data_IF_047102974722
#
_entry.id   IF_047102974722
#
_cell.length_a   1.000
_cell.length_b   1.000
_cell.length_c   1.000
_cell.angle_alpha   90.00
_cell.angle_beta   90.00
_cell.angle_gamma   90.00
#
_symmetry.space_group_name_H-M   'P 1'
#
loop_
_entity.id
_entity.type
_entity.pdbx_description
1 polymer ?
#
# COMPACT_ATOMS: atom_id res chain seq x y z
N UNK A 1 44.23 2.69 -42.63
CA UNK A 1 43.07 3.16 -42.49
C UNK A 1 42.19 1.58 -41.72
N UNK A 2 41.67 2.78 -41.08
CA UNK A 2 41.01 1.92 -39.86
C UNK A 2 39.36 1.65 -40.41
N UNK A 3 39.05 0.37 -40.84
CA UNK A 3 37.70 -0.02 -41.55
C UNK A 3 36.70 0.30 -40.50
N UNK A 4 35.81 1.53 -41.06
CA UNK A 4 34.61 2.12 -39.97
C UNK A 4 33.70 0.80 -40.61
N UNK A 5 33.49 -0.13 -39.28
CA UNK A 5 32.06 -1.04 -39.51
C UNK A 5 31.19 -0.48 -39.23
N UNK A 6 30.53 0.22 -39.78
CA UNK A 6 29.00 0.88 -39.84
C UNK A 6 28.35 -0.45 -39.62
N UNK A 7 27.16 -0.07 -38.75
CA UNK A 7 25.58 -0.99 -38.44
C UNK A 7 25.26 -1.11 -39.76
N UNK A 8 24.77 -2.36 -40.59
CA UNK A 8 23.95 -2.42 -40.94
C UNK A 8 22.26 -1.73 -40.80
N UNK A 9 21.85 -1.21 -42.02
CA UNK A 9 20.16 -0.89 -41.15
C UNK A 9 19.23 -2.30 -41.38
N UNK A 10 19.43 -3.33 -41.96
CA UNK A 10 18.94 -4.39 -41.72
C UNK A 10 19.40 -5.19 -39.98
N UNK A 11 20.62 -5.06 -39.35
CA UNK A 11 20.37 -5.01 -37.96
C UNK A 11 19.93 -4.24 -37.21
N UNK A 12 19.95 -2.36 -37.43
CA UNK A 12 18.94 -1.84 -36.60
C UNK A 12 17.20 -2.44 -36.57
N UNK A 13 17.13 -2.40 -37.57
CA UNK A 13 15.71 -3.16 -38.18
C UNK A 13 15.24 -4.33 -37.45
N UNK A 14 15.86 -5.04 -37.23
CA UNK A 14 15.87 -6.50 -35.88
C UNK A 14 15.99 -6.39 -35.00
N UNK A 15 16.16 -5.58 -34.59
CA UNK A 15 16.53 -5.16 -32.79
C UNK A 15 15.29 -4.39 -32.42
N UNK A 16 14.60 -3.42 -33.15
CA UNK A 16 13.71 -2.71 -32.79
C UNK A 16 12.37 -3.84 -33.06
N UNK A 17 12.31 -4.88 -33.92
CA UNK A 17 11.55 -5.29 -33.75
C UNK A 17 11.07 -6.84 -32.81
N UNK A 18 12.45 -6.87 -32.24
CA UNK A 18 12.71 -7.69 -31.26
C UNK A 18 12.36 -6.96 -29.92
N UNK A 19 12.99 -6.32 -29.79
CA UNK A 19 12.27 -5.11 -28.39
C UNK A 19 10.18 -4.68 -29.05
N UNK A 20 9.80 -4.90 -29.98
CA UNK A 20 8.58 -4.29 -30.14
C UNK A 20 8.17 -5.85 -29.49
N UNK A 21 8.28 -6.83 -29.82
CA UNK A 21 7.41 -7.95 -29.27
C UNK A 21 7.53 -8.17 -28.10
N UNK A 22 9.35 -8.10 -27.22
CA UNK A 22 9.55 -8.12 -25.99
C UNK A 22 8.20 -7.15 -25.05
N UNK A 23 8.45 -6.11 -25.78
CA UNK A 23 7.78 -5.11 -25.07
C UNK A 23 6.28 -5.48 -25.20
N UNK A 24 5.16 -5.60 -26.20
CA UNK A 24 4.05 -6.15 -26.13
C UNK A 24 3.53 -7.14 -25.38
N UNK A 25 4.78 -8.50 -24.93
CA UNK A 25 4.46 -9.32 -24.36
C UNK A 25 4.64 -8.79 -22.31
N UNK A 26 5.97 -7.54 -22.32
CA UNK A 26 6.03 -7.51 -21.30
C UNK A 26 5.24 -6.40 -20.49
N UNK A 27 4.88 -5.40 -21.32
CA UNK A 27 4.09 -4.65 -20.64
C UNK A 27 2.90 -4.84 -19.90
N UNK A 28 1.70 -5.85 -20.64
CA UNK A 28 0.38 -6.12 -19.69
C UNK A 28 0.98 -7.24 -18.45
N UNK A 29 1.73 -7.78 -18.32
CA UNK A 29 2.40 -8.82 -17.43
C UNK A 29 2.98 -8.20 -16.57
N UNK A 30 3.71 -6.54 -16.67
CA UNK A 30 3.70 -5.77 -15.70
C UNK A 30 3.09 -5.17 -14.78
N UNK A 31 2.30 -4.65 -15.47
CA UNK A 31 0.54 -4.05 -14.82
C UNK A 31 0.03 -4.84 -14.01
N UNK A 32 -0.17 -6.41 -14.58
CA UNK A 32 -1.24 -7.30 -13.76
C UNK A 32 0.12 -7.27 -12.10
N UNK A 33 1.17 -7.39 -12.45
CA UNK A 33 1.83 -7.92 -11.31
C UNK A 33 2.62 -6.67 -9.97
N UNK A 34 1.64 -5.61 -11.15
CA UNK A 34 2.15 -3.85 -9.79
C UNK A 34 0.50 -3.90 -8.86
N UNK A 35 -0.28 -4.30 -9.56
CA UNK A 35 -1.97 -4.39 -9.31
C UNK A 35 -1.91 -5.02 -8.25
N UNK A 36 -1.33 -6.64 -8.48
CA UNK A 36 -1.02 -7.36 -7.76
C UNK A 36 -0.59 -7.29 -6.34
N UNK A 37 0.68 -6.84 -6.52
CA UNK A 37 1.29 -5.92 -5.53
C UNK A 37 0.80 -5.30 -4.42
N UNK A 38 0.14 -4.33 -5.47
CA UNK A 38 -0.24 -3.54 -4.61
C UNK A 38 -1.59 -3.65 -3.74
N UNK A 39 -2.08 -4.87 -4.03
CA UNK A 39 -3.64 -5.72 -3.57
C UNK A 39 -2.78 -6.17 -2.61
N UNK A 40 -1.68 -6.69 -2.45
CA UNK A 40 -0.61 -7.88 -1.20
C UNK A 40 -0.57 -6.74 -0.01
N UNK A 41 0.16 -5.59 -0.64
CA UNK A 41 0.42 -4.35 0.31
C UNK A 41 -1.08 -3.65 0.91
N UNK A 42 -1.32 -3.19 0.39
CA UNK A 42 -3.07 -2.69 1.14
C UNK A 42 -3.85 -4.02 2.74
N UNK A 43 -3.57 -5.40 1.85
CA UNK A 43 -4.18 -6.73 2.34
C UNK A 43 -3.35 -6.85 3.68
N UNK A 44 -1.92 -6.90 3.53
CA UNK A 44 -0.98 -6.89 4.79
C UNK A 44 -1.02 -5.78 5.86
N UNK A 45 -1.29 -4.13 5.24
CA UNK A 45 -1.35 -3.15 6.11
C UNK A 45 -2.69 -3.16 7.20
N UNK A 46 -3.59 -3.97 6.45
CA UNK A 46 -4.98 -3.40 6.76
C UNK A 46 -4.85 -5.16 8.43
N UNK A 47 -4.03 -6.11 8.13
CA UNK A 47 -3.61 -7.18 9.02
C UNK A 47 -2.85 -6.80 10.11
N UNK A 48 -2.11 -6.01 9.93
CA UNK A 48 -0.96 -5.31 10.67
C UNK A 48 -1.69 -4.28 11.62
N UNK A 49 -2.92 -3.36 10.81
CA UNK A 49 -3.42 -2.73 12.03
C UNK A 49 -5.02 -2.94 12.80
N UNK A 50 -5.23 -4.01 12.29
CA UNK A 50 -6.22 -5.58 12.90
C UNK A 50 -5.80 -6.07 13.96
N UNK A 51 -4.09 -6.52 13.65
CA UNK A 51 -3.26 -7.44 14.60
C UNK A 51 -3.07 -6.13 16.03
N UNK A 52 -2.24 -5.18 15.39
CA UNK A 52 -1.96 -4.23 16.59
C UNK A 52 -2.88 -3.41 17.23
N UNK A 53 -4.13 -3.32 16.88
CA UNK A 53 -5.77 -3.42 17.50
C UNK A 53 -6.15 -4.29 18.30
N UNK A 54 -5.81 -5.62 17.81
CA UNK A 54 -6.24 -6.61 19.10
C UNK A 54 -4.96 -7.04 20.37
N UNK A 55 -3.70 -6.65 19.83
CA UNK A 55 -2.74 -6.85 20.61
C UNK A 55 -2.76 -5.73 22.14
N UNK A 56 -3.67 -4.21 21.34
CA UNK A 56 -3.70 -3.21 22.05
C UNK A 56 -4.52 -3.16 23.09
N UNK A 57 -5.88 -3.69 22.78
CA UNK A 57 -6.77 -3.52 23.33
C UNK A 57 -6.78 -5.25 24.62
N UNK A 58 -5.81 -6.43 24.13
CA UNK A 58 -5.49 -7.46 25.19
C UNK A 58 -4.58 -6.89 26.44
N UNK A 59 -3.31 -5.82 26.01
CA UNK A 59 -2.84 -5.57 26.83
C UNK A 59 -3.14 -4.57 27.75
N UNK A 60 -4.23 -3.60 27.58
CA UNK A 60 -4.98 -2.31 28.12
C UNK A 60 -6.04 -2.72 28.63
N UNK A 61 -6.50 -4.35 29.25
CA UNK A 61 -7.67 -4.88 29.56
C UNK A 61 -8.86 -4.50 29.02
N UNK A 62 -9.09 -4.63 27.77
CA UNK A 62 -10.51 -3.96 27.42
C UNK A 62 -10.53 -2.60 26.65
N UNK A 63 -9.47 -1.75 27.09
CA UNK A 63 -9.38 -0.34 26.68
C UNK A 63 -9.36 -0.46 25.59
N UNK A 64 -10.19 0.87 24.53
CA UNK A 64 -9.58 1.12 23.10
C UNK A 64 -8.63 2.25 23.19
N UNK A 65 -7.99 1.55 22.00
CA UNK A 65 -6.50 2.53 21.84
C UNK A 65 -7.30 3.78 20.93
N UNK A 66 -6.82 4.81 21.25
CA UNK A 66 -7.15 5.83 20.18
C UNK A 66 -6.22 5.87 18.77
N UNK A 67 -6.47 6.44 18.05
CA UNK A 67 -5.63 6.49 16.49
C UNK A 67 -4.51 6.66 16.91
N UNK A 68 -4.43 7.96 17.64
CA UNK A 68 -2.65 7.97 17.72
C UNK A 68 -1.83 6.17 18.29
N UNK A 69 -2.73 6.06 19.87
CA UNK A 69 -2.01 4.78 20.53
C UNK A 69 -1.63 4.04 18.91
N UNK A 70 -3.06 3.78 18.29
CA UNK A 70 -2.67 2.25 17.50
C UNK A 70 -1.99 2.92 16.03
N UNK A 71 -1.18 3.93 16.03
CA UNK A 71 -0.52 4.06 15.29
C UNK A 71 0.84 4.16 15.75
N UNK A 72 0.96 4.11 17.07
CA UNK A 72 2.30 4.33 17.69
C UNK A 72 3.04 2.77 17.81
N UNK A 73 1.38 1.63 18.19
CA UNK A 73 2.02 0.30 18.11
C UNK A 73 2.01 -0.36 16.57
N UNK A 74 2.11 0.15 15.63
CA UNK A 74 2.52 -0.47 14.58
C UNK A 74 4.16 0.04 14.26
N UNK A 75 4.67 0.78 15.06
CA UNK A 75 6.02 0.72 15.35
C UNK A 75 6.57 0.84 14.09
N UNK A 76 5.96 1.88 12.62
CA UNK A 76 6.44 1.96 11.58
C UNK A 76 6.75 3.39 11.10
N UNK A 77 7.74 3.63 10.42
CA UNK A 77 7.66 5.09 9.98
C UNK A 77 6.87 5.62 8.66
N UNK A 78 6.33 4.91 8.05
CA UNK A 78 5.51 4.50 6.84
C UNK A 78 4.29 4.56 7.35
N UNK A 79 3.75 4.94 8.14
CA UNK A 79 2.44 5.50 9.19
C UNK A 79 2.36 6.56 9.75
N UNK A 80 0.96 7.24 9.99
CA UNK A 80 0.61 8.33 9.99
C UNK A 80 -0.76 8.24 10.72
N UNK A 81 -0.93 8.60 11.96
CA UNK A 81 -2.30 8.73 12.45
C UNK A 81 -3.04 10.08 11.79
N UNK A 82 -4.10 9.72 11.37
CA UNK A 82 -5.22 11.00 10.87
C UNK A 82 -6.66 10.72 11.12
N UNK A 83 -7.05 11.72 11.55
CA UNK A 83 -8.04 12.14 12.29
C UNK A 83 -9.29 10.81 11.91
N UNK A 84 -9.50 10.00 10.53
CA UNK A 84 -10.09 9.34 9.91
C UNK A 84 -9.39 8.25 10.24
N UNK A 85 -8.48 7.76 10.75
CA UNK A 85 -7.36 5.98 10.71
C UNK A 85 -6.40 6.34 10.25
N UNK A 86 -5.76 5.40 9.92
CA UNK A 86 -4.16 5.49 9.48
C UNK A 86 -3.82 5.26 8.33
N UNK A 87 -2.93 6.52 8.27
CA UNK A 87 -2.61 6.36 6.47
C UNK A 87 -0.92 5.90 6.70
N UNK A 88 -1.08 5.02 5.08
CA UNK A 88 0.14 4.94 4.49
C UNK A 88 0.37 5.14 2.98
N UNK A 89 1.67 4.94 2.73
CA UNK A 89 2.14 5.29 1.02
C UNK A 89 2.23 3.44 0.47
N UNK A 90 1.18 3.28 -0.49
CA UNK A 90 1.75 2.36 -1.11
C UNK A 90 2.44 2.78 -2.91
N UNK A 91 3.10 2.71 -3.93
CA UNK A 91 3.15 3.01 -5.31
C UNK A 91 3.47 4.55 -4.96
N UNK A 92 3.24 5.26 -4.02
CA UNK A 92 3.27 6.60 -4.20
C UNK A 92 1.63 7.23 -4.18
N UNK A 93 1.07 6.40 -4.13
CA UNK A 93 -0.32 6.45 -3.56
C UNK A 93 -0.99 6.34 -1.80
N UNK A 94 -0.92 7.59 -1.21
CA UNK A 94 -1.70 7.72 0.08
C UNK A 94 -3.09 6.44 0.17
N UNK A 95 -3.10 5.87 1.09
CA UNK A 95 -4.41 5.09 1.91
C UNK A 95 -4.23 5.08 2.79
N UNK A 96 -5.60 5.36 3.87
CA UNK A 96 -6.01 5.71 4.95
C UNK A 96 -6.96 3.84 4.83
N UNK A 97 -6.44 3.33 5.96
CA UNK A 97 -7.67 2.20 6.88
C UNK A 97 -8.07 3.04 7.79
N UNK A 98 -9.36 2.94 7.38
CA UNK A 98 -10.52 3.61 8.67
C UNK A 98 -10.60 2.75 9.74
N UNK A 99 -10.71 4.12 10.88
CA UNK A 99 -10.94 3.68 11.98
C UNK A 99 -12.65 4.18 12.43
N UNK A 100 -12.71 2.97 13.25
CA UNK A 100 -14.19 3.98 13.62
C UNK A 100 -14.48 4.36 15.54
N UNK A 101 -15.28 4.60 16.29
CA UNK A 101 -15.99 4.61 17.40
C UNK A 101 -16.64 3.76 17.75
N UNK A 102 -17.35 3.24 17.14
CA UNK A 102 -18.30 2.09 17.12
C UNK A 102 -17.68 0.41 16.89
N UNK A 103 -18.38 -0.31 17.50
CA UNK A 103 -18.47 -1.93 17.00
C UNK A 103 -19.18 -1.94 15.72
N UNK A 104 -19.59 -1.34 15.45
CA UNK A 104 -20.84 -1.98 14.25
C UNK A 104 -19.57 -1.33 13.00
N UNK A 105 -18.89 -0.14 12.86
CA UNK A 105 -18.20 0.24 12.02
C UNK A 105 -18.93 1.69 10.98
N UNK A 106 -19.67 1.86 11.95
CA UNK A 106 -20.72 3.34 11.15
C UNK A 106 -20.20 4.49 11.32
N UNK A 107 -19.74 4.84 12.23
CA UNK A 107 -18.92 5.88 12.58
C UNK A 107 -17.73 6.17 12.42
N UNK A 108 -17.16 6.88 11.83
CA UNK A 108 -15.50 7.21 11.42
C UNK A 108 -15.10 7.93 12.16
N UNK A 109 -13.87 8.20 12.98
CA UNK A 109 -13.34 8.42 13.55
C UNK A 109 -12.94 10.32 13.07
N UNK A 110 -12.94 11.15 13.75
CA UNK A 110 -13.19 12.52 13.88
C UNK A 110 -11.70 13.25 14.17
N UNK A 111 -10.82 12.50 14.82
CA UNK A 111 -9.79 13.05 15.25
C UNK A 111 -8.96 12.08 16.27
N UNK A 112 -7.20 12.33 16.20
CA UNK A 112 -6.52 11.23 15.95
C UNK A 112 -6.54 10.24 17.57
N UNK A 113 -7.47 11.44 18.66
CA UNK A 113 -7.43 10.88 20.03
C UNK A 113 -8.98 10.03 20.44
N UNK A 114 -9.80 9.96 18.84
CA UNK A 114 -10.97 9.44 19.03
C UNK A 114 -10.48 8.09 19.72
N UNK A 115 -11.24 7.23 20.59
CA UNK A 115 -11.33 5.43 20.49
C UNK A 115 -11.54 5.03 19.28
N UNK A 116 -11.01 4.04 19.05
CA UNK A 116 -10.80 3.12 17.76
C UNK A 116 -11.73 2.02 18.05
N UNK A 117 -12.97 1.71 18.18
CA UNK A 117 -13.61 0.40 18.08
C UNK A 117 -13.76 -0.85 17.00
N UNK A 118 -13.46 -0.30 16.11
CA UNK A 118 -13.74 -1.14 15.33
C UNK A 118 -12.02 -0.87 13.62
N UNK A 119 -11.22 -1.30 12.90
CA UNK A 119 -10.84 -1.50 11.83
C UNK A 119 -11.76 -1.40 10.57
N UNK A 120 -11.68 -0.78 9.69
CA UNK A 120 -12.40 -1.00 8.60
C UNK A 120 -11.37 -0.70 7.37
N UNK A 121 -11.72 -1.32 6.07
CA UNK A 121 -11.00 -1.29 4.99
C UNK A 121 -10.05 0.19 4.65
N UNK A 122 -8.86 -0.26 3.71
CA UNK A 122 -7.83 0.99 3.10
C UNK A 122 -9.29 1.36 1.96
N UNK A 123 -9.02 2.80 2.14
CA UNK A 123 -9.38 3.75 1.10
C UNK A 123 -8.56 4.35 0.68
N UNK A 124 -8.63 5.05 -0.56
CA UNK A 124 -7.21 6.02 -1.41
C UNK A 124 -7.68 7.55 -0.79
#
# INVERSE_FOLDING_TARGET
MKKQNGFTLIELVIVIVILGILAAVAVPRYLDLSEDATNAALSSMESSVKSAFAIEIAENRGTYPTVTELNDRLATNDTTAVATGIQFDVGGTTYTIQTYTDTACTTATGAVTDPVQCIGAATS
#
